data_IF_762835597407
#
_entry.id   IF_762835597407
#
_cell.length_a   1.000
_cell.length_b   1.000
_cell.length_c   1.000
_cell.angle_alpha   90.00
_cell.angle_beta   90.00
_cell.angle_gamma   90.00
#
_symmetry.space_group_name_H-M   'P 1'
#
loop_
_entity.id
_entity.type
_entity.pdbx_description
1 polymer ?
#
# COMPACT_ATOMS: atom_id res chain seq x y z
N UNK A 1 1.26 0.86 -9.27
CA UNK A 1 0.27 0.15 -10.34
C UNK A 1 0.76 1.20 -11.63
N UNK A 2 0.98 0.37 -12.83
CA UNK A 2 1.08 1.13 -14.44
C UNK A 2 -0.01 2.13 -14.35
N UNK A 3 0.31 2.73 -15.73
CA UNK A 3 -1.00 3.97 -16.05
C UNK A 3 -2.00 2.85 -16.87
N UNK A 4 -2.75 2.70 -16.59
CA UNK A 4 -4.15 1.97 -17.27
C UNK A 4 -5.39 2.30 -17.72
N UNK A 5 -5.22 3.09 -18.98
CA UNK A 5 -6.31 3.79 -19.52
C UNK A 5 -6.11 3.29 -20.94
N UNK A 6 -7.78 2.70 -21.46
CA UNK A 6 -7.63 1.96 -22.51
C UNK A 6 -9.27 2.09 -23.06
N UNK A 7 -9.13 3.31 -23.69
CA UNK A 7 -10.13 4.51 -24.32
C UNK A 7 -10.90 3.00 -25.54
N UNK A 8 -9.61 2.64 -26.03
CA UNK A 8 -10.28 1.63 -27.42
C UNK A 8 -10.68 0.48 -27.10
N UNK A 9 -10.88 -0.20 -25.75
CA UNK A 9 -10.77 -1.38 -25.34
C UNK A 9 -12.46 -1.23 -24.59
N UNK A 10 -13.45 -2.29 -24.46
CA UNK A 10 -14.68 -1.88 -23.87
C UNK A 10 -14.39 -2.55 -22.26
N UNK A 11 -13.95 -3.54 -22.77
CA UNK A 11 -13.40 -4.36 -21.27
C UNK A 11 -11.79 -4.78 -21.57
N UNK A 12 -11.59 -3.59 -20.84
CA UNK A 12 -9.70 -3.80 -20.46
C UNK A 12 -9.43 -4.32 -18.86
N UNK A 13 -8.08 -5.62 -18.78
CA UNK A 13 -8.03 -6.37 -17.56
C UNK A 13 -7.44 -5.21 -16.42
N UNK A 14 -6.38 -4.38 -17.46
CA UNK A 14 -5.77 -3.48 -16.67
C UNK A 14 -6.19 -2.26 -15.90
N UNK A 15 -7.31 -2.14 -16.78
CA UNK A 15 -8.40 -1.05 -16.16
C UNK A 15 -9.14 -1.54 -14.88
N UNK A 16 -9.35 -2.98 -15.06
CA UNK A 16 -10.03 -3.91 -13.88
C UNK A 16 -9.35 -3.73 -12.30
N UNK A 17 -8.16 -3.89 -12.71
CA UNK A 17 -6.97 -3.80 -11.41
C UNK A 17 -7.30 -2.84 -10.94
N UNK A 18 -7.24 -1.29 -11.13
CA UNK A 18 -7.32 -0.19 -10.87
C UNK A 18 -8.68 -0.32 -10.25
N UNK A 19 -9.60 -0.39 -10.23
CA UNK A 19 -11.32 -0.47 -9.78
C UNK A 19 -10.93 -1.51 -8.65
N UNK A 20 -10.70 -2.69 -8.93
CA UNK A 20 -10.21 -3.87 -7.52
C UNK A 20 -9.45 -3.09 -6.33
N UNK A 21 -8.47 -2.44 -6.58
CA UNK A 21 -7.60 -1.62 -6.25
C UNK A 21 -8.29 -0.68 -5.03
N UNK A 22 -9.02 0.11 -5.91
CA UNK A 22 -10.33 1.37 -5.45
C UNK A 22 -10.97 0.59 -4.88
N UNK A 23 -12.03 -0.44 -4.73
CA UNK A 23 -12.91 -1.04 -4.22
C UNK A 23 -11.95 -1.74 -2.86
N UNK A 24 -11.22 -2.40 -3.00
CA UNK A 24 -10.52 -3.11 -1.90
C UNK A 24 -9.39 -2.97 -1.20
N UNK A 25 -8.80 -1.85 -1.35
CA UNK A 25 -7.63 -0.56 -0.77
C UNK A 25 -7.72 0.55 -0.66
N UNK A 26 -7.93 1.39 -1.37
CA UNK A 26 -7.89 2.91 -1.46
C UNK A 26 -8.97 3.23 -0.54
N UNK A 27 -10.54 2.61 -1.04
CA UNK A 27 -11.94 3.44 -0.48
C UNK A 27 -11.74 2.96 0.82
N UNK A 28 -11.75 1.70 1.19
CA UNK A 28 -11.51 0.90 2.82
C UNK A 28 -10.63 1.72 3.37
N UNK A 29 -9.00 1.90 2.88
CA UNK A 29 -8.29 2.74 3.87
C UNK A 29 -9.01 4.70 4.28
N UNK A 30 -9.43 5.18 3.12
CA UNK A 30 -10.34 6.41 2.73
C UNK A 30 -11.29 6.42 4.17
N UNK A 31 -12.15 5.19 4.08
CA UNK A 31 -13.01 5.19 5.30
C UNK A 31 -11.91 4.49 7.28
N UNK A 32 -11.33 4.19 6.72
CA UNK A 32 -10.86 4.00 8.40
C UNK A 32 -10.15 5.52 8.46
N UNK A 33 -9.47 6.20 7.76
CA UNK A 33 -8.78 7.03 8.12
C UNK A 33 -9.90 8.21 8.81
N UNK A 34 -11.36 8.52 8.08
CA UNK A 34 -12.26 9.00 7.80
C UNK A 34 -12.66 9.15 9.35
N UNK A 35 -13.33 7.42 9.84
CA UNK A 35 -13.52 6.94 11.04
C UNK A 35 -12.91 7.28 12.08
N UNK A 36 -11.56 7.43 12.05
CA UNK A 36 -10.35 7.95 13.15
C UNK A 36 -10.47 8.99 13.24
N UNK A 37 -10.69 9.73 12.11
CA UNK A 37 -10.58 11.49 12.22
C UNK A 37 -12.16 11.83 13.10
N UNK A 38 -13.04 11.07 12.95
CA UNK A 38 -14.68 11.10 13.36
C UNK A 38 -14.49 10.97 14.87
N UNK A 39 -13.54 10.02 15.36
CA UNK A 39 -13.95 9.38 16.36
C UNK A 39 -12.41 10.07 17.37
N UNK A 40 -11.99 11.08 16.79
CA UNK A 40 -10.54 11.80 17.81
C UNK A 40 -9.78 11.14 18.06
N UNK A 41 -9.38 9.88 16.91
CA UNK A 41 -8.32 9.12 17.55
C UNK A 41 -7.18 9.81 16.79
N UNK A 42 -5.88 10.34 17.98
CA UNK A 42 -4.84 11.15 17.34
C UNK A 42 -4.27 9.98 16.17
N UNK A 43 -3.20 9.92 15.08
CA UNK A 43 -2.81 9.23 14.02
C UNK A 43 -2.06 10.09 13.22
N UNK A 44 -0.90 8.90 12.83
CA UNK A 44 -0.08 9.69 11.53
C UNK A 44 0.59 8.50 11.06
N UNK A 45 0.31 8.91 9.33
CA UNK A 45 0.09 7.96 8.63
C UNK A 45 1.16 8.12 7.45
N UNK A 46 2.03 7.75 6.80
CA UNK A 46 2.47 8.02 5.63
C UNK A 46 2.28 7.42 4.96
N UNK A 47 1.86 7.77 2.93
CA UNK A 47 1.80 6.99 2.55
C UNK A 47 1.82 7.67 0.49
N UNK A 48 2.81 6.25 -0.54
CA UNK A 48 3.04 7.00 -1.42
C UNK A 48 1.85 7.20 -2.31
N UNK A 49 1.77 7.91 -3.44
CA UNK A 49 0.87 7.82 -3.94
C UNK A 49 1.77 8.27 -5.30
N UNK A 50 1.96 7.41 -6.32
CA UNK A 50 3.08 7.75 -7.36
C UNK A 50 2.34 8.74 -8.91
N UNK A 51 2.29 9.42 -9.54
CA UNK A 51 2.08 10.06 -10.23
C UNK A 51 1.39 9.35 -11.34
N UNK A 52 1.33 8.28 -12.19
CA UNK A 52 0.76 7.17 -12.86
C UNK A 52 -0.74 7.25 -11.92
N UNK A 53 -0.98 7.06 -10.94
CA UNK A 53 -1.63 6.34 -9.72
C UNK A 53 -2.56 7.88 -9.51
N UNK A 54 -1.69 9.15 -9.71
CA UNK A 54 -2.74 10.46 -9.69
C UNK A 54 -3.67 10.90 -10.29
N UNK A 55 -2.56 10.89 -11.38
CA UNK A 55 -3.49 11.05 -12.58
C UNK A 55 -4.54 10.13 -12.98
N UNK A 56 -4.58 8.97 -12.75
CA UNK A 56 -5.61 7.56 -13.05
C UNK A 56 -7.00 8.26 -12.19
N UNK A 57 -6.78 8.23 -10.66
CA UNK A 57 -7.52 8.69 -9.85
C UNK A 57 -8.54 10.21 -10.08
N UNK A 58 -7.69 10.81 -10.88
CA UNK A 58 -8.37 12.10 -11.27
C UNK A 58 -8.56 12.29 -12.77
N UNK A 59 -8.56 11.07 -13.52
CA UNK A 59 -8.87 10.68 -14.62
C UNK A 59 -10.81 10.75 -14.93
N UNK A 60 -11.44 11.35 -15.39
CA UNK A 60 -12.66 11.84 -15.82
C UNK A 60 -13.40 9.98 -16.64
N UNK A 61 -12.63 9.69 -17.20
CA UNK A 61 -13.22 8.52 -17.71
C UNK A 61 -13.27 7.02 -17.08
N UNK A 62 -12.16 7.21 -16.83
CA UNK A 62 -11.67 6.16 -15.68
C UNK A 62 -12.53 6.26 -14.38
N UNK A 63 -12.88 7.36 -14.18
CA UNK A 63 -14.09 7.79 -12.86
C UNK A 63 -15.17 7.09 -13.36
N UNK A 64 -15.61 7.35 -14.73
CA UNK A 64 -17.18 7.22 -15.17
C UNK A 64 -17.17 5.40 -15.40
N UNK A 65 -16.02 5.29 -15.79
CA UNK A 65 -16.14 3.29 -16.12
C UNK A 65 -16.05 2.96 -14.53
N UNK A 66 -15.29 3.62 -13.22
CA UNK A 66 -15.35 2.90 -12.02
C UNK A 66 -16.70 3.03 -11.65
N UNK A 67 -17.40 4.00 -11.78
CA UNK A 67 -18.65 4.13 -11.03
C UNK A 67 -19.68 2.63 -12.05
N UNK A 68 -19.41 2.58 -13.50
CA UNK A 68 -20.12 1.61 -13.89
C UNK A 68 -19.61 0.46 -13.43
N UNK A 69 -18.48 0.27 -13.10
CA UNK A 69 -18.10 -1.31 -12.28
C UNK A 69 -18.61 -1.75 -10.77
N UNK A 70 -18.68 -0.62 -9.92
CA UNK A 70 -19.36 -0.62 -8.90
C UNK A 70 -21.22 -0.51 -8.83
N UNK A 71 -21.81 -0.17 -9.55
CA UNK A 71 -23.06 -0.26 -10.41
C UNK A 71 -23.16 -1.63 -10.80
N UNK A 72 -22.73 -2.66 -11.34
CA UNK A 72 -23.00 -3.86 -11.50
C UNK A 72 -22.50 -4.73 -10.98
N UNK A 73 -21.35 -4.38 -9.61
CA UNK A 73 -21.09 -4.96 -7.96
C UNK A 73 -21.95 -4.78 -7.60
N UNK A 74 -23.10 -4.19 -7.64
CA UNK A 74 -24.11 -3.98 -6.64
C UNK A 74 -25.13 -4.44 -7.28
N UNK A 75 -25.57 -4.35 -8.12
CA UNK A 75 -26.73 -5.73 -8.97
C UNK A 75 -25.85 -6.97 -9.20
N UNK A 76 -25.20 -7.36 -9.40
CA UNK A 76 -24.57 -8.89 -8.77
C UNK A 76 -24.81 -9.22 -7.18
N UNK A 77 -24.22 -8.47 -6.29
CA UNK A 77 -24.48 -8.31 -4.87
C UNK A 77 -26.04 -8.96 -4.62
N UNK A 78 -26.79 -7.93 -5.22
CA UNK A 78 -28.60 -7.88 -5.29
C UNK A 78 -28.66 -9.43 -5.14
N UNK A 79 -28.61 -9.68 -7.42
CA UNK A 79 -29.18 -11.14 -7.18
C UNK A 79 -28.70 -12.24 -6.44
N UNK A 80 -27.04 -11.88 -6.00
CA UNK A 80 -26.75 -13.03 -5.23
C UNK A 80 -27.43 -13.20 -3.67
N UNK A 81 -27.93 -12.09 -2.77
CA UNK A 81 -29.23 -11.90 -2.18
C UNK A 81 -30.11 -13.26 -2.69
N UNK A 82 -30.36 -12.94 -3.86
CA UNK A 82 -31.45 -14.23 -4.34
C UNK A 82 -30.99 -15.34 -4.47
N UNK A 83 -30.16 -15.84 -4.96
CA UNK A 83 -29.76 -16.62 -5.52
C UNK A 83 -29.29 -17.82 -4.11
N UNK A 84 -28.80 -17.08 -2.94
CA UNK A 84 -28.31 -17.41 -2.45
C UNK A 84 -29.32 -17.92 -0.85
N UNK A 85 -30.63 -17.41 -0.88
CA UNK A 85 -31.65 -16.87 0.07
C UNK A 85 -31.84 -18.68 0.44
N UNK A 86 -31.86 -19.97 0.00
CA UNK A 86 -32.16 -20.68 0.81
C UNK A 86 -30.79 -21.71 1.77
N UNK A 87 -29.52 -20.95 1.62
CA UNK A 87 -28.15 -21.18 2.19
C UNK A 87 -28.26 -19.78 3.53
N UNK A 88 -28.80 -20.16 4.60
CA UNK A 88 -27.92 -18.51 5.30
C UNK A 88 -26.62 -18.47 5.43
N UNK A 89 -25.86 -18.87 5.44
CA UNK A 89 -24.72 -18.80 5.53
C UNK A 89 -24.43 -17.91 4.61
N UNK A 90 -24.50 -18.52 3.36
CA UNK A 90 -24.05 -18.05 1.88
C UNK A 90 -25.29 -16.90 2.38
N UNK A 91 -26.41 -16.30 2.22
CA UNK A 91 -27.07 -15.37 2.53
C UNK A 91 -26.09 -14.28 3.12
N UNK A 92 -25.86 -14.76 4.36
CA UNK A 92 -25.36 -13.33 5.40
C UNK A 92 -24.08 -12.82 4.85
N UNK A 93 -23.23 -13.59 3.79
CA UNK A 93 -22.28 -12.81 2.99
C UNK A 93 -22.49 -12.38 1.82
N UNK A 94 -23.48 -12.76 1.28
CA UNK A 94 -24.24 -11.93 -0.12
C UNK A 94 -24.66 -10.44 1.02
N UNK A 95 -25.56 -10.66 1.60
CA UNK A 95 -25.75 -9.19 2.05
C UNK A 95 -24.88 -8.29 2.74
N UNK A 96 -23.82 -8.83 3.62
CA UNK A 96 -22.27 -8.41 3.75
C UNK A 96 -21.42 -6.92 2.47
N UNK A 97 -21.57 -8.46 1.49
CA UNK A 97 -20.62 -8.05 0.18
C UNK A 97 -21.61 -6.52 -0.43
N UNK A 98 -23.20 -6.47 -0.56
CA UNK A 98 -24.32 -5.38 -1.08
C UNK A 98 -23.92 -4.55 -0.22
N UNK A 99 -24.08 -4.57 0.84
CA UNK A 99 -23.43 -3.28 1.92
C UNK A 99 -22.35 -2.92 1.76
N UNK A 100 -21.27 -3.61 1.31
CA UNK A 100 -20.14 -2.90 1.16
C UNK A 100 -19.67 -2.58 0.30
N UNK A 101 -20.30 -3.13 -0.96
CA UNK A 101 -20.00 -1.97 -1.87
C UNK A 101 -21.01 -0.57 -2.18
N UNK A 102 -22.72 -0.65 -1.59
CA UNK A 102 -23.41 0.22 -1.30
C UNK A 102 -22.59 1.18 -0.65
N UNK A 103 -21.92 1.15 0.53
CA UNK A 103 -21.10 2.03 1.44
C UNK A 103 -19.96 2.51 0.52
N UNK A 104 -19.03 1.67 -0.54
CA UNK A 104 -18.07 2.24 -0.96
C UNK A 104 -18.56 3.06 -2.17
N UNK A 105 -19.74 2.80 -2.92
CA UNK A 105 -20.37 3.89 -3.50
C UNK A 105 -20.70 5.36 -3.13
N UNK A 106 -20.83 5.19 -1.40
CA UNK A 106 -21.21 6.26 -0.43
C UNK A 106 -20.17 7.13 -0.21
N UNK A 107 -19.02 6.37 -0.16
CA UNK A 107 -17.97 7.12 0.21
C UNK A 107 -17.28 8.04 -1.22
N UNK A 108 -17.59 6.91 -2.07
CA UNK A 108 -16.81 7.58 -3.33
C UNK A 108 -17.51 8.97 -3.53
N UNK A 109 -18.94 9.21 -3.41
CA UNK A 109 -19.85 10.05 -3.85
C UNK A 109 -19.33 11.24 -3.31
N UNK A 110 -18.97 10.85 -1.98
CA UNK A 110 -18.57 11.53 -0.89
C UNK A 110 -17.55 12.63 -0.90
N UNK A 111 -16.45 12.13 -1.59
CA UNK A 111 -15.72 13.00 -2.43
C UNK A 111 -15.61 13.54 -3.95
N UNK A 112 -17.05 13.23 -4.11
CA UNK A 112 -17.19 13.88 -5.38
C UNK A 112 -16.59 13.18 -6.61
N UNK A 113 -16.51 11.47 -6.42
CA UNK A 113 -15.88 10.81 -7.25
C UNK A 113 -14.57 11.10 -7.58
N UNK A 114 -13.30 11.59 -6.87
CA UNK A 114 -12.47 11.64 -6.83
C UNK A 114 -11.33 11.87 -5.57
N UNK A 115 -10.77 9.97 -5.85
CA UNK A 115 -10.19 10.13 -4.51
C UNK A 115 -8.93 11.00 -3.91
N UNK A 116 -8.74 11.59 -4.83
CA UNK A 116 -7.36 12.48 -4.72
C UNK A 116 -8.18 13.84 -3.41
N UNK A 117 -9.14 14.09 -3.11
CA UNK A 117 -9.91 14.73 -2.54
C UNK A 117 -9.78 14.26 -1.16
N UNK A 118 -10.02 13.10 -1.08
CA UNK A 118 -10.06 12.52 0.38
C UNK A 118 -8.44 12.53 0.80
N UNK A 119 -7.43 12.17 0.05
CA UNK A 119 -5.87 12.04 0.53
C UNK A 119 -5.72 13.77 0.21
N UNK A 120 -5.80 14.78 -0.53
CA UNK A 120 -5.25 16.00 -0.17
C UNK A 120 -5.97 16.41 1.36
N UNK A 121 -7.40 16.44 2.08
CA UNK A 121 -8.07 16.75 3.01
C UNK A 121 -7.11 15.80 4.23
N UNK A 122 -6.74 14.45 4.29
CA UNK A 122 -5.95 13.90 5.12
C UNK A 122 -4.54 14.62 5.18
N UNK A 123 -3.72 15.23 4.33
CA UNK A 123 -2.88 15.73 4.31
C UNK A 123 -2.60 17.21 4.74
N UNK A 124 -3.99 18.00 4.43
CA UNK A 124 -4.05 18.63 5.23
C UNK A 124 -4.40 18.88 6.74
N UNK A 125 -4.83 18.05 6.97
CA UNK A 125 -5.42 18.06 8.54
C UNK A 125 -4.19 16.98 9.11
N UNK A 126 -3.39 16.71 8.22
CA UNK A 126 -1.81 16.23 8.76
C UNK A 126 -2.04 15.22 9.61
N UNK A 127 -2.94 14.36 9.55
CA UNK A 127 -2.72 12.71 9.51
C UNK A 127 -2.29 12.15 8.42
N UNK A 128 -1.68 12.37 7.64
CA UNK A 128 -1.75 11.63 6.40
C UNK A 128 -0.20 12.21 5.52
N UNK A 129 0.99 12.33 5.53
CA UNK A 129 2.11 12.58 4.69
C UNK A 129 1.93 11.90 3.71
N UNK A 130 1.66 12.19 2.40
CA UNK A 130 1.97 11.78 1.14
C UNK A 130 3.12 11.85 0.67
N UNK A 131 4.22 10.91 0.11
CA UNK A 131 4.86 10.83 -0.96
C UNK A 131 5.01 11.04 -2.14
N UNK A 132 5.72 11.33 -3.03
CA UNK A 132 5.98 11.10 -4.32
C UNK A 132 6.47 9.94 -4.59
N UNK A 133 6.87 9.34 -5.89
CA UNK A 133 7.76 8.05 -5.97
C UNK A 133 8.33 8.74 -7.82
N UNK A 134 8.99 8.04 -8.51
CA UNK A 134 9.73 8.41 -9.57
C UNK A 134 8.24 8.23 -10.91
N UNK A 135 8.25 9.00 -11.43
CA UNK A 135 7.19 9.46 -12.15
C UNK A 135 6.95 8.15 -13.07
N UNK A 136 7.20 7.50 -13.54
CA UNK A 136 6.65 6.01 -14.03
C UNK A 136 7.00 4.97 -13.03
N UNK A 137 7.16 4.62 -12.23
CA UNK A 137 7.94 4.13 -10.96
C UNK A 137 9.15 3.34 -11.68
N UNK A 138 9.94 4.06 -12.06
CA UNK A 138 11.22 3.40 -12.74
C UNK A 138 11.98 2.91 -11.78
N UNK A 139 12.86 1.93 -11.83
CA UNK A 139 13.97 1.43 -11.05
C UNK A 139 15.08 2.10 -11.46
N UNK A 140 15.31 3.21 -10.56
CA UNK A 140 16.22 4.50 -10.52
C UNK A 140 17.54 4.03 -10.88
N UNK A 141 18.40 2.90 -10.42
CA UNK A 141 19.33 2.14 -10.32
C UNK A 141 19.89 1.73 -11.38
N UNK A 142 19.12 1.02 -12.41
CA UNK A 142 18.84 0.52 -13.94
C UNK A 142 18.92 1.68 -14.92
N UNK A 143 18.78 3.06 -14.53
CA UNK A 143 18.67 3.84 -15.57
C UNK A 143 20.52 4.62 -14.88
N UNK A 144 21.33 4.53 -14.59
CA UNK A 144 22.02 5.25 -14.41
C UNK A 144 22.97 5.18 -15.86
N UNK A 145 23.15 4.16 -16.46
CA UNK A 145 23.61 4.60 -18.26
C UNK A 145 23.56 5.98 -18.51
N UNK A 146 22.04 6.68 -18.06
CA UNK A 146 21.24 8.15 -18.92
C UNK A 146 21.36 8.54 -17.30
N UNK A 147 21.95 9.28 -16.89
CA UNK A 147 21.54 10.15 -15.75
C UNK A 147 20.68 11.44 -16.00
N UNK A 148 20.43 11.52 -17.06
CA UNK A 148 19.40 12.46 -17.46
C UNK A 148 18.07 12.05 -17.37
N UNK A 149 17.79 10.82 -17.74
CA UNK A 149 16.03 10.05 -17.08
C UNK A 149 16.44 10.03 -16.03
N UNK A 150 17.28 9.49 -15.56
CA UNK A 150 16.97 9.66 -13.66
C UNK A 150 16.40 11.01 -13.35
N UNK A 151 16.91 12.15 -13.75
CA UNK A 151 16.32 13.60 -13.37
C UNK A 151 15.50 13.56 -14.18
N UNK A 152 14.94 13.31 -14.94
CA UNK A 152 13.83 13.69 -16.02
C UNK A 152 12.33 12.81 -14.69
N UNK A 153 12.84 12.03 -14.59
CA UNK A 153 12.35 10.86 -13.52
C UNK A 153 11.24 11.53 -12.34
N UNK A 154 12.41 12.19 -11.30
CA UNK A 154 12.36 13.13 -9.96
C UNK A 154 11.93 14.45 -10.75
N UNK A 155 12.08 14.96 -11.55
CA UNK A 155 11.63 16.01 -11.46
C UNK A 155 10.10 16.36 -11.96
N UNK A 156 9.88 15.50 -12.85
CA UNK A 156 8.40 15.19 -13.71
C UNK A 156 7.57 14.60 -12.44
N UNK A 157 8.38 13.83 -11.62
CA UNK A 157 7.30 13.32 -10.41
C UNK A 157 7.41 14.28 -9.42
N UNK A 158 8.03 15.01 -9.33
CA UNK A 158 7.79 16.59 -8.14
C UNK A 158 6.99 17.70 -8.92
N UNK A 159 7.12 18.00 -9.88
CA UNK A 159 6.20 18.56 -10.53
C UNK A 159 4.21 18.44 -10.97
N UNK A 160 4.28 16.75 -10.82
CA UNK A 160 3.19 16.03 -10.76
C UNK A 160 2.31 16.04 -9.91
N UNK A 161 3.32 15.69 -8.33
CA UNK A 161 3.10 15.88 -7.01
C UNK A 161 2.51 17.15 -6.88
N UNK A 162 3.23 17.99 -7.02
CA UNK A 162 2.67 19.47 -6.97
C UNK A 162 1.47 20.25 -6.99
N UNK A 163 1.33 19.83 -8.82
CA UNK A 163 0.12 20.54 -9.05
C UNK A 163 -1.03 19.79 -8.78
N UNK A 164 -0.74 18.40 -8.26
CA UNK A 164 -1.70 17.67 -8.07
C UNK A 164 -2.51 17.50 -6.50
N UNK A 165 -1.09 17.98 -5.27
CA UNK A 165 -1.23 17.63 -3.85
C UNK A 165 -1.21 19.36 -3.78
N UNK A 166 -0.84 20.24 -4.28
CA UNK A 166 -0.84 21.74 -4.04
C UNK A 166 0.01 22.14 -3.52
N UNK A 167 1.58 21.55 -3.12
CA UNK A 167 2.89 21.88 -2.50
C UNK A 167 3.58 20.88 -2.55
N UNK A 168 5.24 20.53 -2.60
CA UNK A 168 6.35 19.93 -2.75
C UNK A 168 6.14 18.67 -2.17
N UNK A 169 7.02 17.77 -2.59
CA UNK A 169 6.55 16.53 -1.87
C UNK A 169 8.16 16.59 -0.68
N UNK A 170 7.62 16.41 0.46
CA UNK A 170 9.14 16.00 1.37
C UNK A 170 9.93 15.26 1.03
N UNK A 171 9.15 13.52 0.91
CA UNK A 171 9.56 12.73 0.61
C UNK A 171 9.38 11.99 -0.62
N UNK A 172 10.11 11.01 -0.89
CA UNK A 172 9.88 10.22 -1.66
C UNK A 172 10.44 8.70 -1.25
N UNK A 173 9.38 7.70 -2.25
CA UNK A 173 9.33 6.75 -2.03
C UNK A 173 10.29 5.75 -3.31
N UNK A 174 11.54 5.73 -3.15
CA UNK A 174 11.98 4.88 -4.44
C UNK A 174 11.43 3.64 -4.76
N UNK A 175 11.23 3.73 -6.01
CA UNK A 175 10.86 2.16 -6.55
C UNK A 175 11.86 0.86 -5.86
N UNK A 176 10.81 -0.37 -5.35
CA UNK A 176 11.70 -1.33 -4.83
C UNK A 176 12.33 -1.21 -3.98
N UNK A 177 12.45 -0.08 -3.25
CA UNK A 177 13.61 0.63 -1.73
C UNK A 177 14.91 0.79 -2.64
N UNK A 178 14.84 1.41 -4.23
CA UNK A 178 16.50 0.81 -4.66
C UNK A 178 17.40 2.40 -4.77
N UNK A 179 18.31 1.98 -3.90
CA UNK A 179 18.57 3.12 -4.24
C UNK A 179 20.21 3.13 -5.06
N UNK A 180 21.06 3.99 -5.34
CA UNK A 180 22.32 3.63 -6.04
C UNK A 180 22.84 5.24 -5.57
N UNK A 181 24.42 4.89 -5.50
CA UNK A 181 25.00 6.57 -5.10
C UNK A 181 25.15 7.49 -5.91
N UNK A 182 25.12 8.74 -5.84
CA UNK A 182 24.65 9.83 -6.18
C UNK A 182 23.39 10.63 -6.64
N UNK A 183 22.16 9.53 -6.51
CA UNK A 183 20.98 9.96 -6.27
C UNK A 183 20.57 10.93 -5.54
N UNK A 184 20.98 11.11 -4.05
CA UNK A 184 20.52 11.69 -3.09
C UNK A 184 20.82 13.37 -3.67
N UNK A 185 21.60 13.13 -4.46
CA UNK A 185 22.18 14.80 -5.37
C UNK A 185 21.05 15.35 -6.04
N UNK A 186 20.28 14.08 -7.09
CA UNK A 186 19.18 14.84 -7.79
C UNK A 186 18.26 15.01 -6.71
N UNK A 187 18.10 13.85 -5.75
CA UNK A 187 17.01 14.18 -4.81
C UNK A 187 16.97 15.96 -3.61
N UNK A 188 18.27 16.39 -3.58
CA UNK A 188 18.30 17.30 -2.98
C UNK A 188 18.02 18.45 -3.74
N UNK A 189 18.05 18.65 -5.40
CA UNK A 189 17.85 19.70 -6.19
C UNK A 189 16.71 20.17 -6.77
N UNK A 190 15.71 19.05 -6.26
CA UNK A 190 14.35 19.02 -6.19
C UNK A 190 13.84 19.35 -5.38
N UNK A 191 14.60 19.24 -3.86
CA UNK A 191 13.97 19.70 -2.40
C UNK A 191 13.33 18.57 -1.68
N UNK A 192 13.38 17.38 -2.05
CA UNK A 192 13.32 15.95 -1.33
C UNK A 192 14.23 16.02 0.01
N UNK A 193 13.52 16.07 1.04
CA UNK A 193 14.38 15.84 2.32
C UNK A 193 14.46 14.22 2.69
N UNK A 194 13.94 13.64 2.29
CA UNK A 194 14.71 12.06 2.69
C UNK A 194 13.98 10.82 1.93
N UNK A 195 14.35 9.36 1.77
CA UNK A 195 13.68 8.57 1.45
C UNK A 195 13.78 7.33 2.29
N UNK A 196 12.76 6.51 2.32
CA UNK A 196 12.98 4.81 2.72
C UNK A 196 13.91 3.85 2.26
N UNK A 197 14.43 3.09 3.02
CA UNK A 197 15.12 2.06 1.90
C UNK A 197 15.29 0.97 2.87
N UNK A 198 15.65 -0.24 2.13
CA UNK A 198 15.96 -1.56 2.77
C UNK A 198 17.20 -1.40 4.22
N UNK A 199 17.16 -2.60 4.74
CA UNK A 199 17.35 -2.39 6.16
C UNK A 199 18.74 -2.13 6.16
N UNK A 200 19.52 -3.38 5.21
CA UNK A 200 21.03 -3.56 4.69
C UNK A 200 21.36 -2.45 4.05
N UNK A 201 21.05 -0.88 3.27
CA UNK A 201 21.35 0.30 3.09
C UNK A 201 21.78 0.71 4.26
N UNK A 202 21.45 0.43 5.28
CA UNK A 202 21.65 1.12 6.35
C UNK A 202 22.84 0.28 7.58
N UNK A 203 22.56 -0.86 7.39
CA UNK A 203 23.42 -1.43 8.19
C UNK A 203 24.94 -1.86 7.78
N UNK A 204 24.80 -1.91 6.12
CA UNK A 204 26.35 -1.84 5.59
C UNK A 204 26.41 0.06 5.57
N UNK A 205 25.82 1.14 5.32
CA UNK A 205 26.46 2.23 5.43
C UNK A 205 28.02 2.43 6.26
N UNK A 206 28.70 3.84 5.86
CA UNK A 206 29.73 3.60 5.85
C UNK A 206 30.59 5.66 6.17
N UNK A 207 30.23 5.92 7.38
CA UNK A 207 30.44 5.03 8.46
C UNK A 207 29.30 4.79 9.29
N UNK A 208 29.65 3.47 9.69
CA UNK A 208 28.57 2.25 10.49
C UNK A 208 27.99 3.08 11.22
N UNK A 209 26.39 2.77 11.16
CA UNK A 209 25.57 3.46 12.32
C UNK A 209 25.42 2.96 13.60
N UNK A 210 25.24 4.46 14.62
CA UNK A 210 25.38 3.99 16.03
C UNK A 210 24.11 3.09 16.60
N UNK A 211 22.80 3.24 15.73
CA UNK A 211 21.69 2.71 16.05
C UNK A 211 20.71 1.97 14.91
N UNK A 212 21.57 1.23 14.11
CA UNK A 212 21.53 0.91 12.80
C UNK A 212 19.74 1.42 12.51
N UNK A 213 18.73 0.75 12.15
CA UNK A 213 17.34 1.10 11.40
C UNK A 213 16.93 1.88 12.34
N UNK A 214 16.99 1.91 14.01
CA UNK A 214 16.07 3.11 14.60
C UNK A 214 16.34 4.27 14.52
N UNK A 215 17.19 5.01 13.70
CA UNK A 215 17.31 5.79 13.30
C UNK A 215 17.49 6.31 12.25
N UNK A 216 17.19 7.47 11.35
CA UNK A 216 17.50 7.36 9.87
C UNK A 216 18.94 7.47 10.13
N UNK A 217 19.55 7.91 8.86
CA UNK A 217 21.38 8.53 8.88
C UNK A 217 20.92 9.54 7.76
N UNK A 218 21.77 10.67 7.67
CA UNK A 218 22.44 11.52 6.68
C UNK A 218 23.16 11.79 5.47
N UNK A 219 22.71 11.55 4.50
CA UNK A 219 23.87 11.38 3.22
C UNK A 219 24.65 12.44 3.55
N UNK A 220 25.95 13.21 2.56
CA UNK A 220 26.68 14.03 2.58
C UNK A 220 25.70 15.30 1.94
N UNK A 221 24.66 14.85 1.46
CA UNK A 221 23.74 16.24 0.71
C UNK A 221 22.93 16.42 1.39
N UNK A 222 22.98 15.76 2.84
CA UNK A 222 21.74 16.37 3.94
C UNK A 222 20.21 15.48 3.32
N UNK A 223 20.22 14.61 2.60
CA UNK A 223 19.05 14.09 2.68
C UNK A 223 19.00 12.25 3.58
N UNK A 224 17.73 12.82 4.58
CA UNK A 224 17.64 11.60 5.82
C UNK A 224 17.40 10.10 4.97
N UNK A 225 17.88 9.18 5.40
CA UNK A 225 17.56 7.93 4.75
C UNK A 225 17.14 6.95 6.15
N UNK A 226 15.42 6.57 6.14
CA UNK A 226 14.72 6.11 6.56
C UNK A 226 15.06 4.01 6.10
N UNK A 227 15.89 3.12 7.06
CA UNK A 227 15.70 1.86 6.68
C UNK A 227 14.29 1.12 7.30
N UNK A 228 13.87 0.34 6.63
CA UNK A 228 12.87 -0.43 6.98
C UNK A 228 12.84 -1.42 8.36
N UNK A 229 11.97 -1.96 9.20
CA UNK A 229 12.24 -2.97 9.94
C UNK A 229 11.94 -4.28 9.28
N UNK A 230 13.11 -5.36 9.62
CA UNK A 230 12.83 -6.54 9.26
C UNK A 230 11.61 -7.22 10.30
N UNK A 231 11.31 -7.51 11.11
CA UNK A 231 10.76 -8.01 12.05
C UNK A 231 9.28 -7.58 11.70
N UNK A 232 8.72 -6.44 11.70
CA UNK A 232 7.03 -6.09 11.19
C UNK A 232 6.99 -6.18 9.59
N UNK A 233 8.20 -6.36 8.77
CA UNK A 233 7.87 -6.05 7.28
C UNK A 233 7.71 -8.23 7.63
N UNK A 234 8.33 -9.37 8.14
CA UNK A 234 8.11 -10.52 8.57
C UNK A 234 6.71 -10.62 8.65
N UNK A 235 6.06 -10.29 9.59
CA UNK A 235 4.50 -10.21 10.55
C UNK A 235 3.94 -9.90 9.33
N UNK A 236 3.80 -9.23 8.31
CA UNK A 236 2.47 -9.02 7.24
C UNK A 236 3.26 -9.76 6.49
N UNK A 237 4.36 -9.84 5.56
CA UNK A 237 4.52 -10.38 4.06
C UNK A 237 4.78 -11.69 3.85
N UNK A 238 4.98 -12.13 5.15
CA UNK A 238 5.27 -13.57 5.01
C UNK A 238 3.89 -15.01 4.57
N UNK A 239 4.08 -15.14 3.48
CA UNK A 239 2.35 -16.22 3.22
C UNK A 239 2.57 -17.23 4.68
N UNK A 240 3.55 -17.74 4.90
CA UNK A 240 3.81 -19.01 6.13
C UNK A 240 3.33 -18.38 7.14
N UNK A 241 4.10 -16.72 7.65
CA UNK A 241 4.40 -16.75 9.37
C UNK A 241 3.91 -15.29 9.64
N UNK A 242 2.97 -14.71 8.27
CA UNK A 242 2.93 -13.64 8.63
C UNK A 242 0.90 -13.50 8.62
N UNK A 243 0.18 -12.38 9.34
CA UNK A 243 -1.03 -12.38 9.61
C UNK A 243 -1.75 -13.05 8.49
N UNK A 244 -1.36 -12.39 6.99
CA UNK A 244 -2.62 -12.72 5.73
C UNK A 244 -2.37 -14.38 5.63
N UNK A 245 -2.06 -14.75 6.10
CA UNK A 245 -1.96 -16.22 6.05
C UNK A 245 -3.15 -16.92 6.92
N UNK A 246 -3.68 -15.91 7.88
CA UNK A 246 -4.44 -17.09 9.06
C UNK A 246 -5.97 -17.68 8.60
N UNK A 247 -6.42 -18.87 9.09
CA UNK A 247 -7.23 -19.65 8.91
C UNK A 247 -8.64 -18.85 8.90
N UNK A 248 -8.91 -17.85 9.61
CA UNK A 248 -9.68 -17.04 9.87
C UNK A 248 -10.62 -16.25 8.89
N UNK A 249 -9.25 -15.53 7.81
CA UNK A 249 -9.23 -15.04 6.46
C UNK A 249 -10.08 -15.41 5.77
N UNK A 250 -10.48 -14.25 4.42
CA UNK A 250 -11.21 -14.75 3.61
C UNK A 250 -9.91 -15.08 2.05
N UNK A 251 -10.48 -16.09 1.93
CA UNK A 251 -9.93 -16.73 0.71
C UNK A 251 -9.56 -16.11 -0.50
N UNK A 252 -8.32 -15.63 -0.94
CA UNK A 252 -8.01 -14.50 -2.04
C UNK A 252 -8.60 -15.40 -3.51
N UNK A 253 -8.42 -16.73 -3.72
CA UNK A 253 -8.29 -17.69 -5.20
C UNK A 253 -9.80 -17.78 -5.26
N UNK A 254 -10.50 -17.99 -4.47
CA UNK A 254 -11.97 -18.21 -4.73
C UNK A 254 -13.19 -17.74 -5.23
N UNK A 255 -13.65 -16.76 -6.57
CA UNK A 255 -14.24 -16.30 -6.53
C UNK A 255 -15.21 -16.44 -7.29
N UNK A 256 -16.65 -16.04 -7.18
CA UNK A 256 -18.08 -16.41 -7.91
C UNK A 256 -17.58 -16.30 -9.30
N UNK A 257 -17.10 -15.16 -9.77
CA UNK A 257 -16.65 -14.78 -11.06
C UNK A 257 -16.75 -16.48 -11.97
N UNK A 258 -15.69 -17.26 -10.77
CA UNK A 258 -14.98 -18.04 -11.74
C UNK A 258 -16.13 -19.92 -11.39
N UNK A 259 -16.76 -19.31 -10.35
CA UNK A 259 -17.55 -20.89 -9.93
C UNK A 259 -18.84 -20.67 -10.34
N UNK A 260 -19.31 -19.97 -10.47
CA UNK A 260 -20.81 -19.68 -10.83
C UNK A 260 -21.38 -19.67 -12.18
N UNK A 261 -22.33 -20.52 -12.77
CA UNK A 261 -22.74 -20.57 -14.02
C UNK A 261 -22.78 -19.56 -14.80
N UNK A 262 -22.25 -20.46 -15.79
CA UNK A 262 -21.93 -19.15 -17.22
C UNK A 262 -23.09 -18.07 -17.44
N UNK A 263 -24.15 -18.70 -17.67
CA UNK A 263 -25.53 -18.29 -17.73
C UNK A 263 -26.07 -17.17 -17.24
N UNK A 264 -25.71 -17.17 -15.64
CA UNK A 264 -25.64 -16.19 -14.47
C UNK A 264 -24.75 -15.31 -14.31
N UNK A 265 -23.32 -15.56 -14.67
CA UNK A 265 -22.37 -15.13 -14.16
C UNK A 265 -22.16 -13.68 -15.68
N UNK A 266 -22.12 -14.35 -16.85
CA UNK A 266 -21.20 -13.61 -18.22
C UNK A 266 -22.25 -12.29 -18.33
N UNK A 267 -23.12 -11.63 -17.83
CA UNK A 267 -23.12 -9.75 -17.20
C UNK A 267 -22.01 -9.17 -16.58
N UNK A 268 -21.36 -9.87 -16.00
CA UNK A 268 -20.84 -9.74 -14.76
C UNK A 268 -19.15 -10.09 -14.93
N UNK A 269 -19.14 -10.09 -16.08
CA UNK A 269 -18.15 -10.71 -16.40
C UNK A 269 -17.31 -10.30 -18.07
N UNK A 270 -15.81 -10.55 -18.32
CA UNK A 270 -15.58 -9.94 -19.95
C UNK A 270 -16.32 -10.40 -20.74
N UNK A 271 -16.73 -9.41 -21.97
CA UNK A 271 -17.53 -9.62 -22.97
C UNK A 271 -17.16 -10.22 -23.73
N UNK A 272 -16.10 -11.39 -23.44
CA UNK A 272 -15.71 -12.27 -24.54
C UNK A 272 -15.83 -13.93 -23.69
N UNK A 273 -16.71 -13.81 -23.21
CA UNK A 273 -16.97 -15.06 -21.69
C UNK A 273 -15.58 -15.40 -21.29
N UNK A 274 -15.02 -14.68 -21.02
CA UNK A 274 -13.49 -14.87 -19.98
C UNK A 274 -14.11 -14.03 -19.01
N UNK A 275 -13.90 -15.58 -17.88
CA UNK A 275 -13.69 -15.54 -16.50
C UNK A 275 -12.98 -14.25 -15.64
N UNK A 276 -13.63 -13.56 -14.69
CA UNK A 276 -12.56 -13.28 -13.72
C UNK A 276 -13.12 -12.73 -12.50
N UNK A 277 -12.41 -12.08 -11.81
CA UNK A 277 -12.59 -11.78 -10.17
C UNK A 277 -13.75 -10.94 -10.41
N UNK A 278 -14.73 -11.05 -9.52
CA UNK A 278 -16.07 -10.22 -9.07
C UNK A 278 -15.98 -9.28 -8.23
N UNK A 279 -15.30 -9.66 -7.37
CA UNK A 279 -15.04 -9.04 -5.60
C UNK A 279 -15.92 -10.09 -4.74
N UNK A 280 -16.48 -10.93 -5.16
CA UNK A 280 -17.53 -11.61 -4.15
C UNK A 280 -16.56 -13.02 -3.95
N UNK A 281 -16.46 -13.42 -2.91
CA UNK A 281 -15.59 -14.14 -2.56
C UNK A 281 -15.88 -14.98 -1.04
N UNK A 282 -16.56 -16.19 -1.32
CA UNK A 282 -17.31 -16.82 0.10
C UNK A 282 -16.64 -18.10 0.80
N UNK A 283 -15.39 -17.89 0.58
CA UNK A 283 -14.79 -18.93 1.30
C UNK A 283 -13.95 -18.48 1.96
N UNK A 284 -12.98 -18.98 3.23
CA UNK A 284 -11.80 -18.62 3.98
C UNK A 284 -10.98 -19.36 3.54
N UNK A 285 -9.45 -18.72 4.36
CA UNK A 285 -8.75 -20.01 3.47
C UNK A 285 -8.66 -21.12 4.66
N UNK A 286 -8.53 -22.05 3.72
CA UNK A 286 -8.57 -23.59 4.38
C UNK A 286 -7.15 -24.29 3.56
N UNK A 287 -6.31 -23.85 2.93
CA UNK A 287 -5.26 -24.36 2.73
C UNK A 287 -5.83 -25.08 1.39
N UNK A 288 -4.65 -26.05 0.65
CA UNK A 288 -4.55 -27.03 -0.48
C UNK A 288 -5.87 -27.91 -0.24
N UNK A 289 -7.24 -27.83 -0.51
CA UNK A 289 -8.02 -28.80 0.16
C UNK A 289 -9.49 -28.58 -0.74
N UNK A 290 -10.10 -29.32 -1.18
CA UNK A 290 -11.70 -29.16 -2.03
C UNK A 290 -12.69 -29.06 -1.22
N UNK A 291 -12.18 -29.18 0.30
CA UNK A 291 -13.36 -29.29 1.74
C UNK A 291 -13.58 -27.44 1.85
N UNK A 292 -13.69 -26.87 0.90
CA UNK A 292 -13.48 -25.17 1.37
C UNK A 292 -14.69 -24.95 2.71
N UNK A 293 -14.34 -23.94 3.37
CA UNK A 293 -15.53 -23.65 4.41
C UNK A 293 -16.09 -22.06 4.36
N UNK A 294 -16.93 -21.86 4.60
CA UNK A 294 -17.76 -20.46 4.67
C UNK A 294 -17.07 -19.47 5.51
N UNK A 295 -16.66 -18.57 5.07
CA UNK A 295 -15.80 -16.92 5.73
C UNK A 295 -17.13 -16.96 6.64
N UNK A 296 -16.07 -16.27 7.68
CA UNK A 296 -16.38 -15.89 8.87
C UNK A 296 -16.33 -14.82 9.29
N UNK A 297 -17.40 -13.29 9.35
CA UNK A 297 -16.65 -11.88 9.16
C UNK A 297 -16.29 -11.83 10.86
N UNK A 298 -16.95 -12.14 11.68
CA UNK A 298 -17.00 -12.24 13.06
C UNK A 298 -15.84 -12.70 13.68
N UNK A 299 -15.05 -13.92 13.32
CA UNK A 299 -14.24 -14.96 13.48
C UNK A 299 -12.88 -13.99 12.94
N UNK A 300 -13.04 -13.55 11.58
CA UNK A 300 -12.18 -12.49 11.08
C UNK A 300 -11.97 -11.51 11.85
N UNK A 301 -12.59 -10.52 12.38
CA UNK A 301 -12.81 -9.68 13.20
C UNK A 301 -11.87 -10.07 14.70
N UNK A 302 -12.09 -11.25 15.37
CA UNK A 302 -11.58 -11.44 16.74
C UNK A 302 -10.42 -11.88 16.16
N UNK A 303 -9.95 -12.38 15.09
CA UNK A 303 -8.51 -12.60 14.74
C UNK A 303 -7.33 -10.99 14.28
N UNK A 304 -8.28 -10.10 13.46
CA UNK A 304 -7.55 -9.12 13.07
C UNK A 304 -7.15 -8.30 14.56
N UNK A 305 -7.96 -8.61 15.58
CA UNK A 305 -7.89 -7.68 16.80
C UNK A 305 -6.96 -8.37 17.63
N UNK A 306 -6.46 -9.69 17.50
CA UNK A 306 -5.62 -10.56 17.90
C UNK A 306 -4.32 -10.09 17.26
N UNK A 307 -4.51 -9.87 16.06
CA UNK A 307 -2.90 -9.78 15.28
C UNK A 307 -2.60 -8.19 15.45
N UNK A 308 -3.39 -7.70 15.63
CA UNK A 308 -3.04 -5.92 15.83
C UNK A 308 -1.97 -5.93 17.08
N UNK A 309 -2.62 -6.08 18.26
CA UNK A 309 -2.29 -6.41 19.30
C UNK A 309 -0.76 -6.99 19.72
N UNK A 310 -0.93 -8.24 19.05
CA UNK A 310 0.32 -9.00 18.70
C UNK A 310 1.24 -7.98 18.13
N UNK A 311 1.09 -7.03 17.11
CA UNK A 311 1.71 -6.18 16.37
C UNK A 311 2.32 -5.04 16.96
N UNK A 312 1.23 -4.81 17.76
CA UNK A 312 1.65 -3.42 18.65
C UNK A 312 2.48 -3.85 20.37
N UNK A 313 2.25 -4.90 20.72
CA UNK A 313 3.13 -5.77 21.68
C UNK A 313 4.81 -5.89 21.24
N UNK A 314 4.70 -6.21 19.95
CA UNK A 314 6.00 -6.28 19.20
C UNK A 314 6.45 -5.13 18.96
N UNK A 315 5.84 -4.16 18.85
CA UNK A 315 6.57 -2.72 18.59
C UNK A 315 6.89 -1.80 19.79
N UNK A 316 5.89 -2.01 21.09
CA UNK A 316 6.63 -1.99 22.30
C UNK A 316 7.39 -2.35 22.85
N UNK A 317 7.57 -3.58 22.57
CA UNK A 317 8.96 -4.25 23.21
C UNK A 317 10.46 -3.73 22.44
N UNK A 318 10.28 -3.69 21.04
CA UNK A 318 11.23 -3.19 20.18
C UNK A 318 12.02 -1.65 20.53
N UNK A 319 10.95 -1.05 21.20
CA UNK A 319 10.89 0.64 21.26
C UNK A 319 11.79 0.80 22.95
N UNK A 320 11.14 -0.52 23.88
CA UNK A 320 11.62 -0.36 25.38
C UNK A 320 12.71 -0.69 25.10
N UNK A 321 13.43 -1.78 23.97
CA UNK A 321 14.62 -2.25 24.08
C UNK A 321 15.71 -1.25 23.61
N UNK A 322 15.22 -0.56 22.19
CA UNK A 322 16.31 0.80 21.59
C UNK A 322 16.32 1.75 22.81
N UNK A 323 15.05 2.27 23.86
CA UNK A 323 15.60 3.37 24.91
C UNK A 323 16.38 3.04 25.53
N UNK A 324 16.27 1.82 25.81
CA UNK A 324 17.39 1.84 26.56
C UNK A 324 19.43 1.36 26.49
N UNK A 325 19.34 1.29 24.98
CA UNK A 325 20.64 1.40 24.53
C UNK A 325 20.71 2.67 23.92
N UNK A 326 19.96 3.91 23.74
CA UNK A 326 19.92 4.86 22.76
C UNK A 326 19.87 5.79 23.68
N UNK A 327 20.47 6.75 23.20
CA UNK A 327 20.79 8.53 23.85
C UNK A 327 19.96 9.27 22.61
N UNK A 328 19.31 8.92 22.20
CA UNK A 328 17.90 9.49 21.11
C UNK A 328 16.74 8.98 20.93
N UNK A 329 15.48 9.45 20.41
CA UNK A 329 14.59 8.87 20.09
C UNK A 329 14.48 7.68 19.18
N UNK A 330 14.22 6.61 19.75
CA UNK A 330 14.09 5.16 18.08
C UNK A 330 12.79 5.32 17.76
N UNK A 331 13.13 5.00 16.66
CA UNK A 331 12.09 5.04 15.46
C UNK A 331 11.81 3.63 14.99
N UNK A 332 10.36 3.20 14.74
CA UNK A 332 10.38 2.02 13.85
C UNK A 332 9.83 2.31 12.68
N UNK A 333 10.64 2.04 11.46
CA UNK A 333 9.66 2.11 9.93
C UNK A 333 9.11 1.19 9.25
N UNK A 334 7.78 0.90 9.24
CA UNK A 334 6.89 -0.47 8.57
C UNK A 334 6.58 0.19 7.78
N UNK A 335 7.18 -0.59 6.66
CA UNK A 335 6.80 0.05 4.90
C UNK A 335 5.91 -1.21 4.49
N UNK A 336 5.05 -1.07 3.75
CA UNK A 336 4.22 -1.75 2.89
C UNK A 336 3.71 -1.68 1.42
N UNK A 337 3.15 -2.53 1.14
CA UNK A 337 2.70 -2.32 -0.53
C UNK A 337 1.32 -2.17 -0.33
N UNK A 338 0.12 -1.20 -0.80
CA UNK A 338 -0.79 -1.20 -0.15
C UNK A 338 -1.89 -2.02 -0.59
N UNK A 339 -1.33 -2.79 -1.45
CA UNK A 339 -2.48 -3.94 -1.88
C UNK A 339 -3.16 -4.73 -1.41
N UNK A 340 -1.45 -5.09 -0.03
CA UNK A 340 -1.40 -6.09 0.72
C UNK A 340 -2.73 -5.70 1.79
N UNK A 341 -3.30 -4.41 2.18
CA UNK A 341 -4.26 -4.41 2.80
C UNK A 341 -5.58 -4.14 2.02
N UNK A 342 -6.20 -5.45 1.81
CA UNK A 342 -7.42 -5.08 1.09
C UNK A 342 -7.81 -5.80 -0.46
N UNK A 343 -6.28 -6.05 -0.97
CA UNK A 343 -6.59 -6.99 -2.05
C UNK A 343 -6.20 -8.10 -1.95
N UNK A 344 -4.76 -8.74 -1.29
CA UNK A 344 -4.40 -9.78 -0.93
C UNK A 344 -4.76 -9.98 0.14
N UNK A 345 -4.99 -9.46 1.21
CA UNK A 345 -5.76 -9.71 3.07
C UNK A 345 -6.55 -8.14 2.74
N UNK A 346 -7.96 -9.14 2.87
CA UNK A 346 -9.12 -8.82 3.01
C UNK A 346 -9.29 -7.56 4.35
N UNK A 347 -8.91 -8.17 4.85
CA UNK A 347 -8.62 -7.71 6.44
C UNK A 347 -8.10 -6.92 6.76
N UNK A 348 -6.81 -6.54 6.03
CA UNK A 348 -5.58 -5.72 5.77
C UNK A 348 -6.31 -4.10 6.59
N UNK A 349 -7.35 -3.53 5.88
CA UNK A 349 -7.72 -2.15 6.52
C UNK A 349 -7.98 -2.19 7.61
N UNK A 350 -9.09 -3.17 8.01
CA UNK A 350 -9.39 -3.58 9.47
C UNK A 350 -8.11 -3.48 10.39
N UNK A 351 -7.14 -4.42 10.25
CA UNK A 351 -5.67 -4.53 10.68
C UNK A 351 -5.19 -3.05 10.92
N UNK A 352 -5.66 -2.44 10.15
CA UNK A 352 -5.02 -0.95 10.13
C UNK A 352 -5.75 -0.37 11.34
N UNK A 353 -6.79 -0.40 11.31
CA UNK A 353 -7.94 0.37 11.93
C UNK A 353 -7.74 0.01 13.57
N UNK A 354 -7.92 -0.96 13.92
CA UNK A 354 -7.59 -1.61 15.20
C UNK A 354 -6.06 -1.20 15.64
N UNK A 355 -5.28 -1.36 14.80
CA UNK A 355 -3.78 -1.16 15.35
C UNK A 355 -3.26 0.40 15.49
N UNK A 356 -3.92 1.40 14.99
CA UNK A 356 -4.00 3.12 15.08
C UNK A 356 -4.59 3.07 16.11
N UNK A 357 -6.06 2.57 16.27
CA UNK A 357 -6.58 3.09 17.77
C UNK A 357 -5.94 2.14 19.43
N UNK A 358 -4.98 0.84 19.03
CA UNK A 358 -4.38 0.66 20.17
C UNK A 358 -3.58 1.23 20.56
N UNK A 359 -2.67 2.39 19.54
CA UNK A 359 -2.26 3.41 19.64
C UNK A 359 -2.10 4.50 20.47
N UNK A 360 -3.35 4.61 21.12
CA UNK A 360 -4.35 5.35 21.70
C UNK A 360 -4.90 4.61 23.08
N UNK A 361 -4.22 3.94 23.10
CA UNK A 361 -4.47 3.12 24.51
C UNK A 361 -3.02 3.22 25.75
N UNK A 362 -3.53 2.88 26.91
CA UNK A 362 -2.84 3.24 27.96
C UNK A 362 -1.39 2.50 28.03
N UNK A 363 -1.80 1.30 27.45
CA UNK A 363 -0.24 0.17 27.54
C UNK A 363 0.39 0.28 26.68
N UNK A 364 0.39 1.11 25.40
CA UNK A 364 1.07 1.59 24.20
C UNK A 364 2.01 2.58 24.98
N UNK A 365 3.22 2.36 24.56
CA UNK A 365 4.53 3.22 24.50
C UNK A 365 5.01 3.62 23.37
N UNK A 366 3.99 3.75 22.39
CA UNK A 366 4.97 4.06 21.11
C UNK A 366 3.77 5.15 20.08
N UNK A 367 3.95 6.02 19.79
CA UNK A 367 3.59 7.12 19.18
C UNK A 367 3.30 7.27 18.13
N UNK A 368 2.21 7.30 16.75
CA UNK A 368 2.39 7.47 15.28
C UNK A 368 2.91 8.73 14.85
N UNK A 369 4.22 8.42 13.84
CA UNK A 369 4.60 9.60 13.45
C UNK A 369 5.05 9.93 11.65
N UNK A 370 4.96 10.54 11.40
CA UNK A 370 5.89 10.60 10.09
C UNK A 370 7.07 10.66 9.84
N UNK A 371 7.82 10.36 8.94
CA UNK A 371 9.23 10.18 8.84
C UNK A 371 9.82 12.43 9.27
N UNK A 372 8.96 13.21 8.40
CA UNK A 372 9.15 14.32 8.06
C UNK A 372 8.81 15.38 9.85
N UNK A 373 8.06 14.99 10.41
CA UNK A 373 7.98 15.35 11.77
C UNK A 373 9.20 14.68 12.31
N UNK A 374 9.46 13.32 12.29
CA UNK A 374 10.43 12.83 13.27
C UNK A 374 11.85 13.85 12.99
N UNK A 375 12.05 14.06 12.08
CA UNK A 375 13.24 14.62 11.22
C UNK A 375 13.37 16.14 12.02
N UNK A 376 12.13 16.93 12.19
CA UNK A 376 12.14 18.38 12.57
C UNK A 376 12.51 18.07 14.30
N UNK A 377 11.98 17.27 14.80
CA UNK A 377 12.06 16.41 16.38
C UNK A 377 13.63 16.48 16.46
N UNK A 378 13.83 15.76 15.72
CA UNK A 378 15.14 15.02 16.10
C UNK A 378 16.06 15.71 14.73
N UNK A 379 17.28 17.26 15.01
CA UNK A 379 17.71 17.69 13.69
C UNK A 379 19.31 17.26 13.55
N UNK A 380 19.87 16.24 14.71
CA UNK A 380 20.94 15.72 14.72
C UNK A 380 20.90 14.56 14.05
N UNK A 381 21.27 14.23 12.83
CA UNK A 381 21.70 12.70 11.98
C UNK A 381 22.82 12.56 11.94
N UNK A 382 23.08 11.44 12.51
CA UNK A 382 24.60 10.50 12.08
C UNK A 382 24.63 10.74 10.52
N UNK A 383 25.64 11.48 10.14
CA UNK A 383 26.23 11.58 8.08
C UNK A 383 26.75 10.32 7.95
N UNK A 384 26.08 9.42 7.12
CA UNK A 384 26.83 8.18 6.44
C UNK A 384 26.52 7.85 4.98
N UNK A 385 27.05 7.38 4.37
CA UNK A 385 27.05 7.17 3.44
C UNK A 385 25.80 5.65 2.72
N UNK A 386 24.90 5.84 2.39
CA UNK A 386 23.86 4.10 2.29
C UNK A 386 24.68 3.21 1.59
N UNK A 387 24.59 1.95 1.50
CA UNK A 387 24.68 1.50 0.57
C UNK A 387 23.85 1.23 -0.58
N UNK A 388 24.44 0.73 -1.71
CA UNK A 388 23.44 0.24 -2.98
C UNK A 388 22.83 -0.58 -2.42
N UNK A 389 21.32 -0.65 -2.87
CA UNK A 389 20.46 -1.83 -2.13
C UNK A 389 19.04 -1.72 -2.82
N UNK A 390 18.16 -3.16 -2.88
CA UNK A 390 16.86 -2.75 -3.10
C UNK A 390 16.29 -3.79 -2.02
N UNK A 391 15.07 -3.63 -1.87
CA UNK A 391 14.15 -4.85 -0.89
C UNK A 391 13.65 -6.08 -2.03
N UNK A 392 14.09 -6.55 -2.74
CA UNK A 392 14.17 -7.80 -3.16
C UNK A 392 15.13 -8.86 -2.74
N UNK A 393 15.10 -10.09 -3.07
CA UNK A 393 15.50 -11.37 -2.11
C UNK A 393 16.47 -11.31 -1.53
N UNK A 394 17.39 -10.59 -2.55
CA UNK A 394 19.28 -10.40 -1.56
C UNK A 394 19.46 -9.08 -1.51
N UNK A 395 18.34 -8.41 -1.47
CA UNK A 395 18.90 -6.70 -1.20
C UNK A 395 19.94 -5.79 -2.43
N UNK A 396 19.58 -6.68 -3.61
CA UNK A 396 20.54 -6.27 -4.82
C UNK A 396 19.30 -6.16 -5.62
N UNK A 397 19.46 -6.35 -7.09
CA UNK A 397 18.94 -5.77 -8.53
C UNK A 397 18.54 -7.23 -9.46
N UNK A 398 19.11 -8.26 -8.30
CA UNK A 398 19.16 -9.52 -9.30
C UNK A 398 17.58 -10.34 -9.63
N UNK A 399 16.75 -9.15 -8.71
CA UNK A 399 14.96 -9.93 -9.35
C UNK A 399 15.10 -8.84 -10.72
N UNK A 400 15.72 -8.09 -10.73
CA UNK A 400 15.04 -7.19 -11.95
C UNK A 400 15.73 -7.03 -13.34
N UNK A 401 17.36 -7.45 -12.82
CA UNK A 401 18.65 -7.43 -13.64
C UNK A 401 19.47 -8.60 -13.56
N UNK A 402 18.96 -9.86 -14.52
CA UNK A 402 20.21 -11.23 -14.47
C UNK A 402 20.07 -11.37 -15.61
N UNK A 403 20.93 -12.80 -16.03
CA UNK A 403 20.97 -13.13 -17.19
C UNK A 403 20.03 -13.80 -17.72
N UNK A 404 18.95 -14.32 -17.51
CA UNK A 404 17.92 -14.43 -18.29
C UNK A 404 17.10 -13.17 -18.98
N UNK A 405 17.19 -12.22 -18.50
CA UNK A 405 16.49 -11.27 -18.71
C UNK A 405 17.34 -9.50 -18.93
N UNK A 406 19.05 -9.48 -19.02
CA UNK A 406 19.99 -8.51 -19.29
C UNK A 406 19.23 -8.38 -20.64
N UNK A 407 19.12 -8.97 -21.60
CA UNK A 407 18.83 -8.50 -22.71
C UNK A 407 17.94 -7.25 -23.33
N UNK A 408 16.88 -7.54 -22.62
CA UNK A 408 15.67 -6.47 -22.79
C UNK A 408 16.12 -5.06 -22.63
N UNK A 409 17.22 -5.00 -21.45
CA UNK A 409 17.55 -3.59 -21.10
C UNK A 409 18.13 -3.14 -21.89
N UNK A 410 19.04 -3.18 -23.14
CA UNK A 410 19.51 -3.20 -24.40
C UNK A 410 18.99 -2.30 -25.06
N UNK A 411 17.55 -2.52 -25.24
CA UNK A 411 16.71 -2.14 -26.03
C UNK A 411 15.76 -1.50 -25.28
N UNK A 412 15.60 -0.68 -23.85
CA UNK A 412 14.99 0.36 -23.65
C UNK A 412 16.03 1.30 -23.24
N UNK A 413 17.11 1.04 -23.35
CA UNK A 413 18.20 2.02 -23.06
C UNK A 413 18.54 3.03 -24.49
N UNK A 414 17.65 2.29 -25.93
CA UNK A 414 17.89 2.65 -27.50
C UNK A 414 16.56 4.30 -27.35
#
# INVERSE_FOLDING_TARGET
>A
MPFVRHPEQEDSLEERWLFEAMSECYIPLINVYDNLIKDNINFKITMSITPPLMSMLEDEYLNERYLNYLEQSIDLSENEIIRTKDNEELNKLAHFYNDRFKKILDIYNKYDRRLMNAFRKFDRLGVLEILTCSATHALLPLLTINPETIEAQIATAVQSYTECVGHKPRGIWLPECAYTYDLDEILKKYGIKYFISESKAILNASPKPKYGTYTPISTHNGICVFGRDMESSRQVWSSFMGYPGDFNYREFYRDIGYEAPMEYIAPYINRGGIRIDTGIKYYKITGKTDNKQYYNREMAMKKVRDHAGHFADGRNAQLEYAKEHMDVSPLIVCPYDTELYGHWWFEGPDFINEFIRMSSEDWTKYELTNPYDYIKENPIVQCSSPCPSTWGENSDYSVWLNPSNHWIYRKLHR
#
